data_IF_507680599923
#
_entry.id   IF_507680599923
#
_cell.length_a   1.000
_cell.length_b   1.000
_cell.length_c   1.000
_cell.angle_alpha   90.00
_cell.angle_beta   90.00
_cell.angle_gamma   90.00
#
_symmetry.space_group_name_H-M   'P 1'
#
loop_
_entity.id
_entity.type
_entity.pdbx_description
1 polymer ?
#
# COMPACT_ATOMS: atom_id res chain seq x y z
N UNK A 1 17.90 77.24 -71.36
CA UNK A 1 19.36 77.57 -71.90
C UNK A 1 20.11 78.24 -70.94
N UNK A 2 21.23 77.67 -70.42
CA UNK A 2 21.93 78.12 -69.55
C UNK A 2 21.77 78.17 -67.67
N UNK A 3 22.21 77.44 -67.16
CA UNK A 3 23.84 77.13 -66.13
C UNK A 3 23.62 78.21 -65.16
N UNK A 4 23.42 77.40 -64.22
CA UNK A 4 23.91 78.66 -62.75
C UNK A 4 24.80 77.69 -61.69
N UNK A 5 25.54 78.46 -60.89
CA UNK A 5 26.52 78.10 -60.23
C UNK A 5 26.15 77.94 -58.60
N UNK A 6 26.96 76.61 -58.09
CA UNK A 6 27.69 76.56 -56.68
C UNK A 6 27.67 77.88 -56.22
N UNK A 7 27.11 78.05 -54.64
CA UNK A 7 28.22 78.09 -53.48
C UNK A 7 27.69 77.39 -52.79
N UNK A 8 28.97 76.48 -51.91
CA UNK A 8 29.34 76.12 -50.57
C UNK A 8 27.92 76.35 -49.36
N UNK A 9 27.60 74.93 -49.22
CA UNK A 9 26.99 75.01 -47.61
C UNK A 9 27.71 74.41 -46.34
N UNK A 10 27.45 74.85 -45.60
CA UNK A 10 28.65 74.82 -44.21
C UNK A 10 28.34 73.33 -43.88
N UNK A 11 29.42 72.78 -43.04
CA UNK A 11 29.21 71.48 -42.11
C UNK A 11 28.83 71.45 -41.43
N UNK A 12 28.05 70.42 -41.35
CA UNK A 12 27.17 70.12 -40.47
C UNK A 12 27.36 68.54 -40.09
N UNK A 13 28.01 67.57 -39.24
CA UNK A 13 28.50 66.72 -38.85
C UNK A 13 27.23 66.31 -38.12
N UNK A 14 26.72 64.79 -38.44
CA UNK A 14 25.79 63.97 -38.37
C UNK A 14 26.52 63.40 -36.69
N UNK A 15 26.26 64.14 -35.69
CA UNK A 15 26.57 62.77 -34.52
C UNK A 15 25.11 61.48 -34.45
N UNK A 16 25.81 60.30 -34.99
CA UNK A 16 25.13 59.46 -34.72
C UNK A 16 25.43 58.62 -33.34
N UNK A 17 24.12 59.29 -32.48
CA UNK A 17 24.01 58.73 -31.13
C UNK A 17 24.28 57.03 -31.19
N UNK A 18 24.85 57.08 -31.19
CA UNK A 18 24.71 55.39 -30.24
C UNK A 18 24.41 55.57 -28.73
N UNK A 19 23.17 55.06 -29.20
CA UNK A 19 22.28 54.39 -27.97
C UNK A 19 22.96 53.24 -27.23
N UNK A 20 23.86 53.12 -26.91
CA UNK A 20 24.56 52.19 -26.24
C UNK A 20 23.15 51.95 -24.56
N UNK A 21 22.32 51.32 -24.92
CA UNK A 21 21.17 50.52 -24.30
C UNK A 21 22.29 49.52 -23.38
N UNK A 22 22.36 50.50 -22.32
CA UNK A 22 23.29 49.57 -21.03
C UNK A 22 21.98 49.22 -20.40
N UNK A 23 21.11 47.49 -21.38
CA UNK A 23 20.79 46.71 -20.47
C UNK A 23 21.28 46.93 -19.29
N UNK A 24 20.94 47.54 -17.63
CA UNK A 24 21.24 46.57 -16.59
C UNK A 24 20.78 45.69 -16.39
N UNK A 25 21.84 45.17 -16.63
CA UNK A 25 21.71 43.61 -16.30
C UNK A 25 20.92 43.85 -15.14
N UNK A 26 19.88 43.80 -14.43
CA UNK A 26 19.39 43.31 -13.50
C UNK A 26 19.13 42.26 -13.29
N UNK A 27 20.49 41.60 -12.78
CA UNK A 27 20.87 40.04 -12.15
C UNK A 27 19.17 40.10 -11.06
N UNK A 28 18.38 40.03 -11.88
CA UNK A 28 17.29 38.79 -10.72
C UNK A 28 18.06 37.66 -9.90
N UNK A 29 19.01 38.42 -8.64
CA UNK A 29 19.01 37.21 -8.01
C UNK A 29 17.43 37.14 -7.53
N UNK A 30 16.86 36.52 -8.05
CA UNK A 30 15.82 35.91 -7.02
C UNK A 30 16.45 34.97 -6.84
N UNK A 31 17.23 35.44 -5.19
CA UNK A 31 16.89 34.50 -4.22
C UNK A 31 15.84 33.07 -4.22
N UNK A 32 16.45 31.95 -4.41
CA UNK A 32 15.08 31.71 -4.62
C UNK A 32 14.15 31.52 -2.81
N UNK A 33 12.91 32.15 -3.05
CA UNK A 33 12.44 31.88 -1.80
C UNK A 33 12.21 31.01 -1.10
N UNK A 34 13.43 31.11 -0.04
CA UNK A 34 13.69 30.31 0.76
C UNK A 34 12.41 29.97 1.90
N UNK A 35 11.83 28.83 1.88
CA UNK A 35 10.71 28.62 2.71
C UNK A 35 10.82 28.93 4.03
N UNK A 36 10.26 29.93 5.34
CA UNK A 36 10.74 30.44 6.30
C UNK A 36 10.95 28.94 7.07
N UNK A 37 11.59 29.01 7.87
CA UNK A 37 12.44 27.62 8.99
C UNK A 37 13.46 27.09 8.04
N UNK A 38 13.51 26.70 6.96
CA UNK A 38 14.74 26.29 6.28
C UNK A 38 15.94 26.84 6.40
N UNK A 39 16.43 27.76 6.80
CA UNK A 39 17.76 28.01 7.30
C UNK A 39 18.03 27.67 9.19
N UNK A 40 17.15 26.74 9.34
CA UNK A 40 17.40 25.99 10.70
C UNK A 40 17.73 24.79 10.52
N UNK A 41 17.24 23.93 9.11
CA UNK A 41 17.56 22.79 8.92
C UNK A 41 19.32 22.81 8.65
N UNK A 42 20.27 22.29 10.02
CA UNK A 42 21.07 22.07 9.50
C UNK A 42 21.53 20.37 9.48
N UNK A 43 22.91 20.29 8.63
CA UNK A 43 23.53 19.34 8.51
C UNK A 43 23.79 18.24 9.30
N UNK A 44 24.67 19.20 10.86
CA UNK A 44 25.10 18.87 11.99
C UNK A 44 24.05 17.83 12.79
N UNK A 45 22.82 18.56 12.56
CA UNK A 45 21.45 18.21 13.79
C UNK A 45 21.15 16.55 13.00
N UNK A 46 20.91 17.24 11.26
CA UNK A 46 20.17 15.49 10.79
C UNK A 46 21.51 14.25 10.78
N UNK A 47 22.42 14.70 11.18
CA UNK A 47 23.83 14.16 11.52
C UNK A 47 23.97 13.38 12.59
N UNK A 48 23.49 14.41 13.73
CA UNK A 48 23.19 13.63 15.43
C UNK A 48 22.19 13.01 15.50
N UNK A 49 21.09 12.79 15.24
CA UNK A 49 19.30 12.34 15.02
C UNK A 49 19.93 11.01 14.08
N UNK A 50 20.13 11.19 12.90
CA UNK A 50 20.91 9.69 12.21
C UNK A 50 21.91 9.23 12.39
N UNK A 51 22.58 9.75 13.12
CA UNK A 51 23.97 8.73 14.26
C UNK A 51 23.25 7.78 15.10
N UNK A 52 22.08 8.37 16.06
CA UNK A 52 21.89 7.75 17.25
C UNK A 52 20.47 7.07 16.73
N UNK A 53 20.17 7.16 15.68
CA UNK A 53 18.97 6.22 15.53
C UNK A 53 19.28 5.30 14.73
N UNK A 54 20.60 5.33 13.90
CA UNK A 54 21.24 3.89 13.12
C UNK A 54 22.05 3.73 14.18
N UNK A 55 22.69 3.62 15.61
CA UNK A 55 23.42 3.44 16.25
C UNK A 55 23.12 1.80 16.49
N UNK A 56 24.64 1.09 16.62
CA UNK A 56 24.15 -0.34 17.13
C UNK A 56 23.40 -0.66 18.55
N UNK A 57 23.38 0.50 19.58
CA UNK A 57 22.41 0.55 20.88
C UNK A 57 20.90 0.52 20.58
N UNK A 58 20.93 0.53 19.22
CA UNK A 58 19.61 0.56 18.73
C UNK A 58 18.90 -0.99 17.80
N UNK A 59 20.03 -1.80 17.87
CA UNK A 59 20.38 -2.93 17.04
C UNK A 59 19.05 -3.13 15.97
N UNK A 60 18.97 -2.11 15.18
CA UNK A 60 18.58 -2.07 14.07
C UNK A 60 17.13 -1.78 13.90
N UNK A 61 16.38 -1.61 15.05
CA UNK A 61 15.15 -1.73 15.37
C UNK A 61 13.58 -2.34 15.04
N UNK A 62 13.96 -3.35 14.71
CA UNK A 62 13.38 -4.57 14.24
C UNK A 62 11.87 -4.24 15.22
N UNK A 63 10.87 -4.21 14.53
CA UNK A 63 9.60 -4.37 15.17
C UNK A 63 9.17 -4.97 16.69
N UNK A 64 8.93 -5.06 17.47
CA UNK A 64 9.09 -5.59 18.75
C UNK A 64 10.41 -5.73 19.72
N UNK A 65 11.30 -4.64 19.22
CA UNK A 65 12.13 -4.79 20.11
C UNK A 65 12.58 -4.28 20.83
N UNK A 66 13.56 -3.96 21.92
CA UNK A 66 14.13 -2.62 22.75
C UNK A 66 14.37 -1.54 22.03
N UNK A 67 15.19 -1.48 20.91
CA UNK A 67 15.52 -1.08 19.75
C UNK A 67 14.20 0.19 19.42
N UNK A 68 13.43 -0.56 18.97
CA UNK A 68 12.66 -0.15 17.87
C UNK A 68 11.43 0.72 19.27
N UNK A 69 11.46 0.32 20.70
CA UNK A 69 10.65 1.34 21.36
C UNK A 69 11.70 2.27 21.56
N UNK A 70 13.07 2.21 22.21
CA UNK A 70 13.78 3.36 22.29
C UNK A 70 13.86 4.24 20.84
N UNK A 71 13.70 3.70 20.11
CA UNK A 71 13.55 4.37 18.52
C UNK A 71 11.90 5.44 18.84
N UNK A 72 11.40 4.80 19.00
CA UNK A 72 9.81 5.56 19.51
C UNK A 72 10.33 6.63 20.95
N UNK A 73 10.84 6.16 22.08
CA UNK A 73 11.11 7.14 22.92
C UNK A 73 11.83 8.68 22.45
N UNK A 74 12.65 8.15 21.52
CA UNK A 74 13.60 9.30 21.12
C UNK A 74 12.65 10.54 20.04
N UNK A 75 12.20 9.65 19.56
CA UNK A 75 11.29 10.39 18.77
C UNK A 75 10.09 11.73 19.29
N UNK A 76 9.28 10.64 20.15
CA UNK A 76 8.42 11.32 21.22
C UNK A 76 9.21 12.43 21.74
N UNK A 77 10.44 12.35 22.48
CA UNK A 77 11.22 13.44 23.59
C UNK A 77 11.44 14.41 22.36
N UNK A 78 12.07 14.37 21.42
CA UNK A 78 11.86 15.51 20.27
C UNK A 78 11.16 16.67 19.92
N UNK A 79 9.60 15.78 19.98
CA UNK A 79 8.22 16.43 19.68
C UNK A 79 8.24 16.95 20.53
N UNK A 80 7.95 16.19 21.75
CA UNK A 80 8.56 17.12 22.89
C UNK A 80 9.26 18.66 23.68
N UNK A 81 9.93 18.35 23.05
CA UNK A 81 11.10 19.35 23.17
C UNK A 81 10.95 21.06 22.13
N UNK A 82 10.34 20.22 21.44
CA UNK A 82 9.47 21.44 20.26
C UNK A 82 8.13 21.68 20.17
N UNK A 83 7.75 21.31 22.11
CA UNK A 83 6.48 21.87 22.43
C UNK A 83 5.03 21.44 21.10
N UNK A 84 5.25 20.31 20.35
CA UNK A 84 4.13 19.79 19.00
C UNK A 84 3.22 19.40 20.35
N UNK A 85 1.84 19.28 20.15
CA UNK A 85 0.61 18.83 21.22
C UNK A 85 0.22 16.94 20.28
N UNK A 86 0.53 16.14 21.33
CA UNK A 86 0.04 15.02 21.14
C UNK A 86 -1.34 14.95 20.71
N UNK A 87 -1.48 14.01 19.94
CA UNK A 87 -2.92 13.69 19.03
C UNK A 87 -3.67 11.95 19.19
N UNK A 88 -2.94 11.62 19.97
CA UNK A 88 -3.23 9.78 20.13
C UNK A 88 -4.75 10.05 20.77
N UNK A 89 -5.91 9.12 21.05
CA UNK A 89 -6.87 9.43 21.49
C UNK A 89 -6.92 8.90 22.91
N UNK A 90 -5.71 9.05 23.27
CA UNK A 90 -5.26 8.70 24.73
C UNK A 90 -4.96 9.69 25.58
N UNK A 91 -4.29 10.80 24.55
CA UNK A 91 -3.74 12.09 25.34
C UNK A 91 -2.32 12.33 25.14
N UNK A 92 -2.11 11.20 24.65
CA UNK A 92 -0.40 10.99 24.80
C UNK A 92 0.52 10.68 23.15
N UNK A 93 1.42 10.76 22.79
CA UNK A 93 2.38 10.64 21.26
C UNK A 93 1.72 9.59 20.95
N UNK A 94 1.62 8.32 21.69
CA UNK A 94 1.89 7.15 21.02
C UNK A 94 0.20 6.55 20.77
N UNK A 95 0.16 6.54 19.22
CA UNK A 95 -0.81 5.74 18.90
C UNK A 95 -0.46 4.60 18.57
N UNK A 96 -0.68 3.20 19.32
CA UNK A 96 -1.06 2.00 19.43
C UNK A 96 -1.79 1.36 18.41
N UNK A 97 -1.08 0.34 18.04
CA UNK A 97 -1.80 -0.50 16.71
C UNK A 97 -1.36 -2.16 17.33
N UNK A 98 -2.03 -2.72 16.82
CA UNK A 98 -1.46 -4.25 16.74
C UNK A 98 -1.33 -4.47 15.51
N UNK A 99 -0.20 -5.51 15.57
CA UNK A 99 0.22 -6.15 14.13
C UNK A 99 -0.37 -7.89 14.53
N UNK A 100 -0.09 -8.50 13.68
CA UNK A 100 -0.17 -9.88 13.64
C UNK A 100 1.15 -10.64 12.71
N UNK A 101 1.48 -11.69 13.22
CA UNK A 101 2.46 -12.81 12.84
C UNK A 101 1.73 -14.22 12.90
N UNK A 102 1.80 -15.10 11.76
CA UNK A 102 0.96 -15.75 11.58
C UNK A 102 1.54 -17.16 10.70
N UNK A 103 1.23 -18.08 11.78
CA UNK A 103 1.97 -19.58 11.18
C UNK A 103 0.85 -20.42 10.71
N UNK A 104 1.43 -21.50 9.43
CA UNK A 104 -0.05 -22.61 8.81
C UNK A 104 0.07 -23.51 10.18
N UNK A 105 -1.32 -24.04 10.66
CA UNK A 105 -1.56 -25.31 11.30
C UNK A 105 -1.66 -26.10 10.78
N UNK A 106 -1.82 -27.25 11.43
CA UNK A 106 -1.79 -29.04 10.34
C UNK A 106 -3.52 -29.16 10.14
N UNK A 107 -4.42 -28.93 10.43
CA UNK A 107 -5.28 -28.83 10.09
C UNK A 107 -6.30 -28.26 8.39
N UNK A 108 -5.22 -28.38 7.78
CA UNK A 108 -6.05 -27.74 6.56
C UNK A 108 -5.93 -28.59 5.66
N UNK A 109 -7.47 -28.59 4.92
CA UNK A 109 -7.75 -29.92 3.92
C UNK A 109 -9.07 -28.81 3.47
N UNK A 110 -9.25 -29.13 1.95
CA UNK A 110 -10.24 -29.45 0.56
C UNK A 110 -10.31 -30.18 -0.05
N UNK A 111 -11.45 -30.06 0.22
CA UNK A 111 -12.56 -31.88 -0.82
C UNK A 111 -13.28 -31.33 -1.15
N UNK A 112 -13.95 -31.75 -2.46
CA UNK A 112 -15.22 -31.52 -3.13
C UNK A 112 -15.56 -32.63 -3.58
N UNK A 113 -16.58 -32.67 -3.99
CA UNK A 113 -17.38 -33.64 -4.94
C UNK A 113 -18.31 -32.79 -5.94
N UNK A 114 -18.04 -33.54 -6.84
CA UNK A 114 -18.22 -32.78 -8.51
C UNK A 114 -18.97 -33.98 -9.06
N UNK A 115 -20.22 -33.56 -9.23
CA UNK A 115 -20.93 -34.83 -9.83
C UNK A 115 -20.94 -36.20 -9.28
N UNK A 116 -21.34 -36.06 -8.12
CA UNK A 116 -21.26 -37.58 -7.44
C UNK A 116 -19.87 -37.99 -7.37
N UNK A 117 -18.77 -37.83 -7.44
CA UNK A 117 -17.14 -38.04 -7.87
C UNK A 117 -16.67 -37.24 -6.51
N UNK A 118 -16.52 -38.27 -5.48
CA UNK A 118 -15.20 -37.21 -4.67
C UNK A 118 -13.36 -36.92 -5.15
N UNK A 119 -13.01 -35.53 -5.33
CA UNK A 119 -11.97 -35.07 -5.71
C UNK A 119 -11.47 -34.26 -4.32
N UNK A 120 -9.51 -35.19 -4.46
CA UNK A 120 -8.87 -34.56 -3.27
C UNK A 120 -8.19 -33.62 -3.48
N UNK A 121 -7.76 -32.64 -2.88
CA UNK A 121 -6.18 -31.54 -3.08
C UNK A 121 -5.39 -31.88 -2.04
N UNK A 122 -3.97 -31.90 -2.43
CA UNK A 122 -3.05 -31.44 -1.69
C UNK A 122 -2.52 -30.21 -1.07
N UNK A 123 -2.63 -29.81 0.18
CA UNK A 123 -1.80 -29.02 0.80
C UNK A 123 -0.61 -28.59 -0.06
N UNK A 124 -0.13 -27.21 -0.31
CA UNK A 124 1.15 -26.91 -1.21
C UNK A 124 1.43 -26.91 -2.62
N UNK A 125 0.59 -27.98 -3.24
CA UNK A 125 1.15 -28.33 -4.58
C UNK A 125 -0.83 -27.81 -5.27
N UNK A 126 -2.23 -28.34 -4.60
CA UNK A 126 -3.32 -27.74 -5.27
C UNK A 126 -3.96 -26.22 -4.57
N UNK A 127 -3.46 -26.43 -2.95
CA UNK A 127 -3.91 -25.17 -2.62
C UNK A 127 -3.19 -24.79 -1.06
N UNK A 128 -3.55 -23.54 -0.56
CA UNK A 128 -2.52 -23.29 0.58
C UNK A 128 -3.67 -22.00 1.27
N UNK A 129 -3.69 -22.39 2.31
CA UNK A 129 -4.62 -20.87 2.82
C UNK A 129 -3.92 -19.50 3.00
N UNK A 130 -4.39 -18.21 2.62
CA UNK A 130 -4.05 -17.27 2.41
C UNK A 130 -3.33 -16.71 3.82
N UNK A 131 -2.98 -16.10 4.68
CA UNK A 131 -2.35 -15.66 5.77
C UNK A 131 -3.20 -14.67 6.40
N UNK A 132 -3.94 -14.09 5.97
CA UNK A 132 -5.40 -13.72 6.57
C UNK A 132 -6.57 -14.16 6.46
N UNK A 133 -6.53 -15.87 6.40
CA UNK A 133 -7.28 -16.58 6.15
C UNK A 133 -7.87 -17.00 7.53
N UNK A 134 -9.32 -16.81 7.92
CA UNK A 134 -9.90 -17.06 9.14
C UNK A 134 -9.61 -18.68 9.07
N UNK A 135 -9.82 -19.21 10.13
CA UNK A 135 -9.83 -21.18 10.65
C UNK A 135 -11.17 -21.11 10.66
N UNK A 136 -11.09 -22.76 10.59
CA UNK A 136 -12.48 -22.96 10.61
C UNK A 136 -12.84 -24.12 9.59
N UNK A 137 -14.15 -24.50 9.74
CA UNK A 137 -14.35 -26.00 8.58
C UNK A 137 -15.99 -25.50 8.46
N UNK A 138 -15.94 -25.30 7.16
CA UNK A 138 -17.07 -24.79 6.57
C UNK A 138 -17.47 -25.87 4.65
N UNK A 139 -18.60 -25.75 4.57
CA UNK A 139 -19.03 -26.44 3.37
C UNK A 139 -20.48 -26.08 2.72
N UNK A 140 -20.49 -26.02 1.46
CA UNK A 140 -21.11 -24.93 0.37
C UNK A 140 -21.19 -25.56 -0.88
N UNK A 141 -22.28 -25.19 -1.36
CA UNK A 141 -21.87 -25.21 -3.02
C UNK A 141 -21.27 -24.16 -3.65
N UNK A 142 -20.78 -24.44 -4.81
CA UNK A 142 -19.77 -23.74 -5.28
C UNK A 142 -20.35 -22.51 -6.56
N UNK A 143 -20.00 -21.24 -6.40
CA UNK A 143 -20.54 -19.90 -7.39
C UNK A 143 -18.88 -19.68 -8.11
N UNK A 144 -19.03 -19.60 -9.34
CA UNK A 144 -18.23 -18.84 -9.63
C UNK A 144 -18.50 -17.54 -9.99
N UNK A 145 -17.50 -16.30 -9.08
CA UNK A 145 -17.95 -14.60 -9.07
C UNK A 145 -16.94 -13.87 -9.85
N UNK A 146 -16.53 -14.24 -11.01
CA UNK A 146 -15.37 -13.41 -11.85
C UNK A 146 -14.02 -13.31 -11.64
N UNK A 147 -13.70 -11.98 -10.85
CA UNK A 147 -12.88 -11.35 -10.47
C UNK A 147 -13.16 -11.10 -8.38
N UNK A 148 -14.54 -11.49 -8.37
CA UNK A 148 -15.10 -11.30 -6.96
C UNK A 148 -14.46 -9.59 -6.15
N UNK A 149 -14.53 -8.70 -7.24
CA UNK A 149 -14.68 -7.43 -7.09
C UNK A 149 -16.10 -6.72 -6.80
N UNK A 150 -16.56 -5.87 -5.86
CA UNK A 150 -17.32 -5.06 -5.45
C UNK A 150 -16.86 -3.94 -4.91
N UNK A 151 -17.20 -2.67 -5.91
CA UNK A 151 -16.57 -1.46 -6.09
C UNK A 151 -17.35 -0.65 -6.46
N UNK A 152 -18.68 0.17 -5.37
CA UNK A 152 -19.59 1.17 -5.97
C UNK A 152 -19.40 2.38 -6.58
N UNK A 153 -17.89 2.73 -6.01
CA UNK A 153 -17.46 3.61 -6.95
C UNK A 153 -16.65 3.97 -8.07
N UNK A 154 -16.21 2.39 -8.61
CA UNK A 154 -16.26 1.89 -9.66
C UNK A 154 -17.38 1.79 -10.69
N UNK A 155 -18.20 1.93 -10.39
CA UNK A 155 -19.80 0.82 -10.64
C UNK A 155 -19.31 -0.53 -11.26
N UNK A 156 -18.42 -1.19 -10.48
CA UNK A 156 -17.89 -2.68 -10.89
C UNK A 156 -18.55 -3.32 -9.83
N UNK A 157 -19.15 -4.53 -9.79
CA UNK A 157 -19.87 -5.37 -8.91
C UNK A 157 -19.77 -6.80 -9.52
N UNK A 158 -18.99 -7.69 -9.12
CA UNK A 158 -19.08 -9.18 -9.55
C UNK A 158 -19.47 -9.98 -8.29
N UNK A 159 -20.89 -9.20 -7.53
CA UNK A 159 -21.16 -9.78 -6.49
C UNK A 159 -23.35 -9.00 -7.18
N UNK A 160 -23.50 -8.74 -8.27
CA UNK A 160 -24.63 -8.38 -8.42
C UNK A 160 -25.50 -8.69 -8.73
N UNK A 161 -26.67 -8.45 -8.06
CA UNK A 161 -28.10 -8.91 -7.28
C UNK A 161 -28.03 -10.80 -7.47
N UNK A 162 -26.59 -11.09 -6.21
CA UNK A 162 -26.48 -12.38 -6.22
C UNK A 162 -26.47 -12.44 -4.32
N UNK A 163 -27.12 -13.55 -3.97
CA UNK A 163 -26.87 -13.57 -2.47
C UNK A 163 -26.02 -15.02 -2.44
N UNK A 164 -25.17 -14.88 -1.90
CA UNK A 164 -24.19 -15.92 -1.37
C UNK A 164 -24.17 -16.98 -0.35
N UNK A 165 -25.62 -16.65 0.58
CA UNK A 165 -25.52 -16.99 1.33
C UNK A 165 -25.19 -18.41 1.66
N UNK A 166 -24.42 -19.06 2.48
CA UNK A 166 -23.73 -20.69 2.48
C UNK A 166 -22.93 -21.29 1.49
N UNK A 167 -22.87 -20.49 0.44
CA UNK A 167 -21.71 -20.57 -0.35
C UNK A 167 -20.17 -20.32 -0.40
N UNK A 168 -19.28 -21.48 -1.37
CA UNK A 168 -18.20 -20.98 -1.87
C UNK A 168 -17.78 -20.55 -2.89
N UNK A 169 -16.77 -19.53 -2.85
CA UNK A 169 -17.28 -18.33 -4.06
C UNK A 169 -15.60 -18.78 -4.61
N UNK A 170 -15.54 -19.62 -6.21
CA UNK A 170 -14.21 -19.39 -6.49
C UNK A 170 -14.31 -18.16 -7.15
N UNK A 171 -13.09 -16.96 -7.41
CA UNK A 171 -12.70 -16.26 -7.83
C UNK A 171 -11.27 -15.87 -8.76
N UNK A 172 -11.55 -15.70 -9.48
CA UNK A 172 -10.08 -14.77 -10.56
C UNK A 172 -9.12 -14.30 -9.57
N UNK A 173 -7.82 -14.36 -9.31
CA UNK A 173 -6.81 -13.64 -8.90
C UNK A 173 -6.66 -12.33 -10.10
N UNK A 174 -6.06 -11.31 -9.67
CA UNK A 174 -5.52 -10.25 -10.42
C UNK A 174 -6.99 -9.28 -10.72
N UNK A 175 -7.00 -8.28 -11.69
CA UNK A 175 -8.26 -7.74 -11.81
C UNK A 175 -8.85 -8.01 -13.83
N UNK A 176 -9.68 -7.10 -13.72
CA UNK A 176 -10.40 -7.23 -15.33
C UNK A 176 -9.17 -6.20 -16.23
N UNK A 177 -9.24 -6.22 -17.20
CA UNK A 177 -8.71 -5.02 -17.69
C UNK A 177 -7.13 -5.06 -17.92
N UNK A 178 -6.28 -5.67 -17.47
CA UNK A 178 -4.68 -5.75 -17.67
C UNK A 178 -4.35 -5.81 -18.65
N UNK A 179 -4.91 -6.63 -19.73
CA UNK A 179 -4.66 -6.80 -21.02
C UNK A 179 -4.86 -6.64 -22.03
N UNK A 180 -4.91 -4.91 -22.42
CA UNK A 180 -5.81 -4.29 -23.86
C UNK A 180 -5.62 -3.27 -23.85
N UNK A 181 -5.78 -2.53 -25.57
CA UNK A 181 -5.62 -1.69 -25.82
C UNK A 181 -6.86 -0.44 -25.50
N UNK A 182 -7.81 -0.36 -24.93
CA UNK A 182 -8.34 0.22 -24.45
C UNK A 182 -7.84 0.93 -22.93
N UNK A 183 -6.73 1.31 -22.82
CA UNK A 183 -5.53 1.70 -21.31
C UNK A 183 -6.33 2.98 -20.76
N UNK A 184 -7.37 3.32 -20.50
CA UNK A 184 -8.00 4.72 -20.36
C UNK A 184 -8.13 4.25 -18.71
N UNK A 185 -8.29 3.28 -18.17
CA UNK A 185 -8.79 3.39 -16.88
C UNK A 185 -7.14 2.40 -15.71
N UNK A 186 -6.47 2.81 -16.23
CA UNK A 186 -4.63 2.48 -15.77
C UNK A 186 -4.18 2.88 -15.18
N UNK A 187 -5.28 2.98 -13.69
CA UNK A 187 -4.69 3.30 -12.34
C UNK A 187 -5.85 3.01 -10.91
N UNK A 188 -6.84 2.14 -11.64
CA UNK A 188 -7.91 2.01 -10.53
C UNK A 188 -8.50 0.85 -10.12
N UNK A 189 -7.80 -0.63 -10.94
CA UNK A 189 -7.80 -1.77 -10.55
C UNK A 189 -6.72 -2.06 -10.17
N UNK A 190 -5.50 -1.49 -10.16
CA UNK A 190 -4.04 -2.13 -9.21
C UNK A 190 -3.78 -1.76 -7.62
N UNK A 191 -5.18 -0.97 -7.10
CA UNK A 191 -4.45 -0.62 -5.84
C UNK A 191 -5.23 -1.07 -4.71
N UNK A 192 -6.61 -1.46 -4.36
CA UNK A 192 -6.77 -1.51 -3.15
C UNK A 192 -7.86 -2.97 -2.84
N UNK A 193 -8.90 -2.37 -3.94
CA UNK A 193 -10.21 -3.08 -3.92
C UNK A 193 -10.13 -4.77 -4.36
N UNK A 194 -8.97 -4.72 -5.77
CA UNK A 194 -8.58 -5.95 -6.41
C UNK A 194 -7.74 -6.75 -5.66
N UNK A 195 -7.40 -6.48 -4.33
CA UNK A 195 -6.59 -7.33 -3.32
C UNK A 195 -7.28 -8.28 -2.86
N UNK A 196 -6.43 -9.49 -2.66
CA UNK A 196 -7.37 -10.99 -2.26
C UNK A 196 -7.88 -10.32 -0.68
N UNK A 197 -7.34 -9.62 0.27
CA UNK A 197 -8.33 -9.32 1.89
C UNK A 197 -9.31 -8.83 1.03
N UNK A 198 -9.55 -7.63 -0.01
CA UNK A 198 -10.80 -6.83 -0.25
C UNK A 198 -11.58 -8.00 -0.69
N UNK A 199 -11.65 -8.72 -2.00
CA UNK A 199 -12.44 -9.56 -2.50
C UNK A 199 -12.77 -10.37 -1.48
N UNK A 200 -12.08 -10.98 -0.25
CA UNK A 200 -12.47 -11.59 1.09
C UNK A 200 -13.40 -10.94 1.57
N UNK A 201 -13.12 -9.65 1.81
CA UNK A 201 -14.51 -8.77 2.32
C UNK A 201 -15.41 -9.03 1.68
N UNK A 202 -15.74 -8.43 0.51
CA UNK A 202 -16.64 -8.41 -0.70
C UNK A 202 -17.34 -9.86 -0.20
N UNK A 203 -17.06 -10.81 -0.61
CA UNK A 203 -17.57 -12.30 -1.23
C UNK A 203 -18.53 -12.61 0.78
N UNK A 204 -17.76 -12.44 1.65
CA UNK A 204 -17.98 -12.29 2.90
C UNK A 204 -19.33 -11.39 3.18
N UNK A 205 -19.62 -10.09 2.86
CA UNK A 205 -20.62 -9.36 2.84
C UNK A 205 -21.75 -9.90 2.00
N UNK A 206 -21.67 -10.24 1.03
CA UNK A 206 -22.49 -11.18 0.18
C UNK A 206 -22.77 -12.45 0.13
N UNK A 207 -22.58 -12.64 1.77
CA UNK A 207 -22.69 -13.99 2.50
C UNK A 207 -22.20 -15.38 2.20
N UNK A 208 -20.87 -15.12 1.08
CA UNK A 208 -20.01 -16.74 1.51
C UNK A 208 -19.58 -17.04 2.29
N UNK A 209 -19.29 -17.99 2.88
CA UNK A 209 -18.76 -19.32 3.62
C UNK A 209 -17.24 -19.48 4.04
N UNK A 210 -16.86 -19.23 2.27
CA UNK A 210 -15.38 -19.40 1.87
C UNK A 210 -15.79 -18.77 0.35
N UNK A 211 -14.18 -18.27 0.45
CA UNK A 211 -13.36 -17.78 -0.65
C UNK A 211 -12.45 -18.70 -1.61
N UNK A 212 -12.58 -19.01 -2.70
CA UNK A 212 -11.04 -19.95 -3.37
C UNK A 212 -10.78 -19.00 -4.45
N UNK A 213 -9.62 -18.33 -4.58
CA UNK A 213 -8.78 -17.91 -5.67
C UNK A 213 -8.37 -18.86 -6.18
N UNK A 214 -8.20 -19.02 -7.82
CA UNK A 214 -7.41 -19.26 -8.83
C UNK A 214 -6.64 -18.14 -9.73
N UNK A 215 -5.31 -18.15 -9.55
CA UNK A 215 -4.69 -17.27 -10.82
C UNK A 215 -5.33 -17.57 -12.36
N UNK A 216 -5.58 -15.72 -12.41
CA UNK A 216 -5.83 -15.69 -13.69
C UNK A 216 -5.60 -15.97 -15.15
N UNK A 217 -5.98 -17.19 -15.53
CA UNK A 217 -5.09 -17.41 -16.93
C UNK A 217 -5.21 -16.68 -18.21
N UNK A 218 -5.97 -15.60 -18.14
CA UNK A 218 -6.25 -14.86 -19.33
C UNK A 218 -5.44 -14.29 -19.28
N UNK A 219 -5.14 -12.99 -18.63
CA UNK A 219 -4.03 -12.38 -18.90
C UNK A 219 -2.41 -12.52 -18.09
N UNK A 220 -2.72 -13.64 -17.47
CA UNK A 220 -1.18 -14.56 -16.73
C UNK A 220 -1.01 -16.01 -17.41
N UNK A 221 -1.37 -16.00 -18.35
CA UNK A 221 -1.63 -17.23 -19.26
C UNK A 221 0.29 -18.17 -18.50
N UNK A 222 1.48 -17.32 -18.70
CA UNK A 222 2.51 -17.74 -18.21
C UNK A 222 3.62 -17.16 -17.29
N UNK A 223 2.55 -17.09 -16.12
CA UNK A 223 2.76 -17.35 -14.82
C UNK A 223 3.86 -18.37 -14.35
N UNK A 224 5.41 -19.02 -14.44
CA UNK A 224 5.86 -20.14 -14.48
C UNK A 224 6.19 -20.68 -12.99
N UNK A 225 5.27 -20.19 -12.15
CA UNK A 225 5.39 -20.66 -10.81
C UNK A 225 4.58 -21.77 -10.66
N UNK A 226 4.57 -23.14 -10.05
CA UNK A 226 3.57 -23.82 -9.70
C UNK A 226 3.34 -23.39 -8.40
N UNK A 227 1.75 -23.54 -8.06
CA UNK A 227 1.41 -23.24 -6.99
C UNK A 227 2.09 -23.69 -5.35
N UNK A 228 3.20 -24.70 -5.57
CA UNK A 228 4.05 -25.35 -5.01
C UNK A 228 5.07 -23.91 -4.73
N UNK A 229 5.33 -23.42 -5.67
CA UNK A 229 6.87 -22.34 -5.35
C UNK A 229 5.26 -21.15 -4.59
N UNK A 230 4.54 -20.88 -5.27
CA UNK A 230 3.74 -19.75 -4.35
C UNK A 230 3.46 -19.85 -2.70
N UNK A 231 3.24 -21.42 -2.70
CA UNK A 231 3.06 -22.16 -1.27
C UNK A 231 4.23 -21.93 -0.53
N UNK A 232 5.84 -21.76 -0.93
CA UNK A 232 6.74 -22.09 -0.35
C UNK A 232 6.98 -20.21 -0.25
N UNK A 233 6.80 -19.25 -0.50
CA UNK A 233 7.00 -17.99 -0.38
C UNK A 233 5.51 -17.53 0.76
N UNK A 234 4.83 -17.99 0.28
CA UNK A 234 3.56 -17.82 1.39
C UNK A 234 3.73 -18.49 2.82
N UNK A 235 4.59 -19.08 2.63
CA UNK A 235 4.44 -20.17 3.98
C UNK A 235 5.68 -20.86 4.25
N UNK A 236 7.37 -20.15 4.36
CA UNK A 236 8.16 -20.71 4.00
C UNK A 236 8.67 -21.79 4.95
N UNK A 237 9.30 -22.63 4.26
CA UNK A 237 10.26 -23.58 5.48
C UNK A 237 10.78 -22.96 7.00
N UNK A 238 10.38 -23.17 7.72
CA UNK A 238 11.36 -22.61 8.93
C UNK A 238 10.98 -21.19 9.58
N UNK A 239 11.47 -20.82 10.71
CA UNK A 239 10.45 -19.32 10.99
C UNK A 239 11.49 -18.25 10.40
N UNK A 240 11.08 -17.14 9.54
CA UNK A 240 11.37 -16.30 8.89
C UNK A 240 12.10 -15.37 10.12
N UNK A 241 13.89 -14.98 9.69
CA UNK A 241 14.01 -13.79 10.37
C UNK A 241 13.70 -12.78 10.63
N UNK A 242 12.86 -12.44 9.83
CA UNK A 242 11.58 -11.02 9.95
C UNK A 242 10.40 -11.71 9.49
N UNK A 243 9.56 -11.54 10.61
CA UNK A 243 8.03 -11.53 10.11
C UNK A 243 7.63 -11.05 9.42
N UNK A 244 6.55 -11.78 9.37
CA UNK A 244 5.61 -10.82 7.90
C UNK A 244 4.18 -10.39 8.72
N UNK A 245 4.27 -9.22 8.92
CA UNK A 245 3.31 -8.60 10.05
C UNK A 245 2.37 -8.17 9.06
N UNK A 246 0.85 -8.48 9.58
CA UNK A 246 -0.21 -7.58 8.92
C UNK A 246 -0.68 -6.60 10.09
N UNK A 247 -1.62 -5.92 9.84
CA UNK A 247 -2.41 -5.12 10.68
C UNK A 247 -3.61 -6.17 10.97
N UNK A 248 -3.70 -5.73 12.45
CA UNK A 248 -4.68 -6.61 13.39
C UNK A 248 -5.95 -6.77 13.14
N UNK A 249 -6.45 -5.03 12.78
CA UNK A 249 -7.57 -4.73 12.31
C UNK A 249 -7.88 -4.68 11.16
N UNK A 250 -7.17 -5.23 10.01
CA UNK A 250 -7.55 -5.86 9.25
C UNK A 250 -7.70 -7.25 9.10
N UNK A 251 -7.10 -8.29 9.66
CA UNK A 251 -7.34 -9.62 9.39
C UNK A 251 -8.37 -10.19 10.58
N UNK A 252 -8.44 -9.10 11.77
CA UNK A 252 -9.92 -10.03 12.49
C UNK A 252 -11.38 -9.23 11.20
N UNK A 253 -11.29 -8.53 10.49
CA UNK A 253 -12.39 -8.33 9.96
C UNK A 253 -12.68 -9.59 9.04
N UNK A 254 -11.91 -10.66 8.74
CA UNK A 254 -11.71 -11.65 7.79
C UNK A 254 -12.21 -12.91 8.68
N UNK A 255 -13.92 -13.39 8.35
CA UNK A 255 -14.49 -14.29 9.46
C UNK A 255 -14.55 -15.34 8.77
N UNK A 256 -14.46 -15.66 6.97
CA UNK A 256 -14.26 -16.70 6.04
C UNK A 256 -13.42 -17.82 6.12
N UNK A 257 -13.30 -18.97 5.93
CA UNK A 257 -11.81 -19.19 4.92
C UNK A 257 -11.29 -18.68 3.76
N UNK A 258 -9.95 -18.39 3.29
CA UNK A 258 -9.47 -17.44 2.12
C UNK A 258 -8.36 -18.33 1.65
N UNK A 259 -8.48 -19.17 0.33
CA UNK A 259 -7.65 -20.36 -0.22
C UNK A 259 -7.07 -19.89 -1.74
N UNK A 260 -5.53 -19.64 -2.16
CA UNK A 260 -5.71 -20.04 -3.57
C UNK A 260 -5.31 -21.34 -3.91
N UNK A 261 -6.20 -21.58 -4.61
CA UNK A 261 -6.22 -23.39 -5.08
C UNK A 261 -5.42 -23.00 -6.89
N UNK A 262 -4.64 -24.34 -6.92
CA UNK A 262 -4.16 -24.53 -8.53
C UNK A 262 -5.53 -24.21 -9.63
N UNK A 263 -4.85 -24.33 -10.68
CA UNK A 263 -5.75 -24.11 -11.84
C UNK A 263 -6.24 -25.56 -12.30
N UNK A 264 -5.45 -26.77 -12.10
CA UNK A 264 -5.89 -27.75 -12.08
C UNK A 264 -7.10 -28.11 -11.27
N UNK A 265 -7.23 -27.99 -9.99
CA UNK A 265 -8.07 -27.86 -9.17
C UNK A 265 -9.31 -26.85 -9.82
N UNK A 266 -9.05 -26.03 -9.82
CA UNK A 266 -10.05 -25.27 -9.84
C UNK A 266 -11.15 -25.73 -11.31
N UNK A 267 -10.47 -26.30 -12.39
CA UNK A 267 -10.53 -26.59 -14.15
C UNK A 267 -11.30 -27.73 -13.26
N UNK A 268 -10.49 -29.22 -12.10
CA UNK A 268 -11.65 -30.04 -12.22
C UNK A 268 -12.73 -29.81 -11.95
N UNK A 269 -13.04 -29.07 -10.46
CA UNK A 269 -14.62 -27.63 -9.77
C UNK A 269 -15.48 -27.30 -10.90
N UNK A 270 -14.79 -26.59 -11.94
CA UNK A 270 -15.35 -26.18 -13.31
C UNK A 270 -15.94 -26.69 -14.47
N UNK A 271 -15.43 -28.54 -14.42
CA UNK A 271 -15.80 -29.25 -15.41
C UNK A 271 -17.57 -29.35 -15.55
N UNK A 272 -18.36 -29.93 -14.72
CA UNK A 272 -20.01 -29.33 -14.52
C UNK A 272 -20.50 -28.92 -15.53
N UNK A 273 -19.52 -27.15 -15.42
CA UNK A 273 -20.04 -26.41 -16.14
C UNK A 273 -20.33 -26.40 -17.74
N UNK A 274 -19.25 -27.09 -18.34
CA UNK A 274 -19.11 -27.32 -19.55
C UNK A 274 -17.89 -26.15 -20.51
N UNK A 275 -17.48 -25.05 -19.81
CA UNK A 275 -16.94 -24.53 -20.04
C UNK A 275 -15.24 -24.67 -19.07
N UNK A 276 -14.54 -24.02 -20.17
CA UNK A 276 -13.04 -24.43 -19.55
C UNK A 276 -12.93 -22.84 -18.22
N UNK A 277 -11.77 -23.24 -17.52
CA UNK A 277 -11.51 -22.15 -16.90
C UNK A 277 -11.19 -20.66 -17.80
N UNK A 278 -10.45 -20.94 -18.50
CA UNK A 278 -10.27 -19.95 -19.69
C UNK A 278 -11.42 -19.41 -20.67
N UNK A 279 -12.23 -20.01 -20.75
CA UNK A 279 -13.62 -19.51 -20.96
C UNK A 279 -14.22 -18.44 -20.46
N UNK A 280 -13.87 -19.10 -19.05
CA UNK A 280 -14.87 -18.61 -18.04
C UNK A 280 -14.09 -16.94 -17.08
N UNK A 281 -12.68 -17.33 -17.19
CA UNK A 281 -11.68 -15.46 -17.11
C UNK A 281 -12.02 -15.02 -18.00
N UNK A 282 -11.70 -14.95 -19.22
CA UNK A 282 -12.07 -14.09 -20.68
C UNK A 282 -13.20 -13.86 -20.41
N UNK A 283 -14.78 -14.46 -19.85
CA UNK A 283 -15.82 -13.76 -19.39
C UNK A 283 -16.03 -13.09 -18.63
N UNK A 284 -15.29 -12.95 -17.39
CA UNK A 284 -15.23 -12.37 -16.45
C UNK A 284 -14.43 -11.44 -16.72
N UNK A 285 -14.00 -10.77 -18.02
CA UNK A 285 -13.42 -9.84 -18.49
C UNK A 285 -14.79 -8.13 -18.80
N UNK A 286 -15.08 -7.99 -17.66
CA UNK A 286 -16.17 -7.02 -17.69
C UNK A 286 -15.77 -5.32 -17.57
N UNK A 287 -16.42 -4.40 -17.73
CA UNK A 287 -16.27 -3.55 -16.95
C UNK A 287 -17.02 -2.89 -16.24
N UNK A 288 -18.49 -3.82 -15.42
CA UNK A 288 -18.79 -3.52 -14.61
C UNK A 288 -19.05 -4.58 -13.40
N UNK A 289 -18.54 -6.04 -13.70
CA UNK A 289 -18.53 -6.90 -13.04
C UNK A 289 -19.68 -7.76 -13.76
N UNK A 290 -20.16 -8.43 -13.09
CA UNK A 290 -21.33 -9.78 -13.55
C UNK A 290 -21.52 -10.45 -12.26
N UNK A 291 -23.08 -10.94 -12.41
CA UNK A 291 -23.69 -11.74 -11.76
C UNK A 291 -23.25 -12.97 -11.59
N UNK A 292 -22.61 -13.40 -10.42
CA UNK A 292 -21.42 -14.68 -9.83
C UNK A 292 -22.57 -15.76 -11.19
N UNK A 293 -21.86 -17.00 -11.01
CA UNK A 293 -22.60 -18.18 -12.02
C UNK A 293 -22.59 -19.33 -10.86
N UNK A 294 -23.56 -20.22 -10.88
CA UNK A 294 -23.32 -21.31 -9.71
C UNK A 294 -23.30 -22.61 -10.87
N UNK A 295 -21.91 -23.39 -9.77
CA UNK A 295 -21.72 -24.58 -10.63
C UNK A 295 -22.52 -25.42 -10.28
N UNK A 296 -22.87 -26.66 -11.36
CA UNK A 296 -24.24 -27.54 -11.16
C UNK A 296 -23.17 -28.87 -10.33
N UNK A 297 -23.80 -29.11 -9.36
CA UNK A 297 -23.43 -30.93 -8.92
C UNK A 297 -22.01 -30.17 -8.15
N UNK A 298 -21.57 -29.53 -7.52
CA UNK A 298 -20.09 -29.18 -6.67
C UNK A 298 -20.72 -28.70 -5.60
N UNK A 299 -20.38 -29.38 -4.16
CA UNK A 299 -19.97 -29.00 -3.55
C UNK A 299 -18.29 -29.08 -2.82
N UNK A 300 -18.26 -28.13 -2.26
CA UNK A 300 -16.87 -28.08 -1.86
C UNK A 300 -16.63 -27.77 -0.14
N UNK A 301 -15.55 -28.50 0.70
CA UNK A 301 -15.40 -28.55 1.97
C UNK A 301 -14.03 -28.12 2.33
N UNK A 302 -13.97 -27.08 3.11
CA UNK A 302 -13.08 -26.13 3.23
C UNK A 302 -12.30 -26.44 4.65
N UNK A 303 -11.59 -26.73 5.82
CA UNK A 303 -10.82 -26.83 6.80
C UNK A 303 -9.66 -26.00 6.74
N UNK A 304 -9.99 -24.84 7.36
CA UNK A 304 -8.30 -24.26 7.13
C UNK A 304 -7.58 -23.89 9.09
N UNK A 305 -6.65 -23.90 9.12
CA UNK A 305 -6.06 -23.81 10.27
C UNK A 305 -4.65 -22.81 10.18
N UNK A 306 -5.04 -21.02 10.28
CA UNK A 306 -3.65 -20.28 10.42
C UNK A 306 -3.55 -19.57 11.71
N UNK A 307 -2.70 -20.30 12.43
CA UNK A 307 -2.29 -19.76 14.12
C UNK A 307 -1.93 -17.96 13.98
N UNK A 308 -3.02 -17.34 14.63
CA UNK A 308 -2.54 -15.89 14.77
C UNK A 308 -1.84 -15.49 16.20
N UNK A 309 -0.52 -15.04 16.05
CA UNK A 309 -0.23 -14.07 16.89
C UNK A 309 -0.07 -12.80 16.76
N UNK A 310 -0.33 -11.87 18.04
CA UNK A 310 -0.95 -10.71 18.23
C UNK A 310 0.70 -9.88 18.49
N UNK A 311 1.04 -8.80 17.70
CA UNK A 311 2.27 -7.96 18.25
C UNK A 311 2.07 -6.32 18.42
N UNK A 312 1.90 -6.24 19.85
CA UNK A 312 1.62 -5.14 19.92
C UNK A 312 2.90 -4.01 19.40
N UNK A 313 2.68 -2.62 19.06
CA UNK A 313 3.71 -1.76 17.86
C UNK A 313 2.86 0.16 18.73
N UNK A 314 3.23 0.87 18.13
CA UNK A 314 2.80 2.25 18.13
C UNK A 314 3.66 3.05 17.18
N UNK A 315 2.88 4.23 16.57
CA UNK A 315 3.26 5.19 16.24
C UNK A 315 3.86 6.04 17.21
N UNK A 316 4.55 6.92 16.73
CA UNK A 316 4.50 8.36 17.34
C UNK A 316 4.08 9.37 16.73
N UNK A 317 2.83 10.26 17.05
CA UNK A 317 2.64 11.05 16.78
C UNK A 317 2.26 12.64 17.39
N UNK A 318 2.60 13.87 16.25
CA UNK A 318 2.07 15.22 17.17
C UNK A 318 1.76 15.76 16.36
N UNK A 319 1.25 16.94 16.31
CA UNK A 319 0.66 18.17 15.75
C UNK A 319 0.83 19.45 16.15
N UNK A 320 1.03 20.12 14.94
CA UNK A 320 0.84 21.70 15.31
C UNK A 320 -0.64 22.28 14.54
N UNK A 321 -0.95 23.31 15.83
CA UNK A 321 -2.63 23.87 14.69
C UNK A 321 -2.30 24.48 13.70
N UNK A 322 -3.30 24.41 12.85
CA UNK A 322 -3.25 25.71 11.37
C UNK A 322 -3.56 27.14 12.51
N UNK A 323 -3.15 27.74 11.59
CA UNK A 323 -3.93 29.09 11.84
C UNK A 323 -5.75 29.78 11.30
N UNK A 324 -5.37 29.17 9.94
CA UNK A 324 -6.47 29.70 9.49
C UNK A 324 -8.00 29.36 10.05
N UNK A 325 -8.87 29.91 10.87
CA UNK A 325 -10.27 28.66 11.51
C UNK A 325 -11.10 28.25 10.18
N UNK A 326 -11.27 28.37 8.99
CA UNK A 326 -11.86 27.40 7.75
C UNK A 326 -11.02 26.36 7.52
N UNK A 327 -9.55 26.45 7.90
CA UNK A 327 -9.11 24.87 7.44
C UNK A 327 -8.17 24.36 8.35
N UNK A 328 -9.10 24.50 9.89
CA UNK A 328 -8.16 24.17 11.25
C UNK A 328 -8.81 22.57 10.95
N UNK A 329 -9.81 21.49 10.35
CA UNK A 329 -9.85 20.73 10.40
C UNK A 329 -9.15 20.02 8.79
N UNK A 330 -8.43 20.48 8.09
CA UNK A 330 -7.21 20.10 7.05
C UNK A 330 -5.99 20.09 7.55
N UNK A 331 -5.86 18.57 7.65
CA UNK A 331 -4.46 18.55 8.06
C UNK A 331 -3.19 18.22 6.77
N UNK A 332 -2.10 18.58 7.22
CA UNK A 332 -0.96 17.58 6.15
C UNK A 332 0.07 17.17 6.93
N UNK A 333 -0.13 15.74 6.54
CA UNK A 333 0.45 14.68 7.25
C UNK A 333 1.79 14.20 6.58
N UNK A 334 2.99 14.41 7.46
CA UNK A 334 4.06 14.10 6.74
C UNK A 334 5.03 13.36 7.98
N UNK A 335 5.14 12.09 7.16
CA UNK A 335 5.48 10.70 7.78
C UNK A 335 6.70 10.09 7.12
N UNK A 336 7.16 9.40 8.17
CA UNK A 336 8.52 8.38 7.74
C UNK A 336 8.76 7.02 9.07
N UNK A 337 8.60 5.96 8.40
CA UNK A 337 8.53 5.02 8.95
C UNK A 337 9.92 4.65 9.87
N UNK A 338 10.04 3.77 11.33
CA UNK A 338 11.13 4.02 11.76
C UNK A 338 11.80 2.68 12.20
N UNK A 339 10.88 1.46 12.24
CA UNK A 339 11.55 0.03 12.18
C UNK A 339 12.34 -0.28 11.29
N UNK A 340 13.21 -1.19 11.17
CA UNK A 340 13.69 -2.04 10.44
C UNK A 340 14.22 -3.32 10.81
N UNK A 341 15.49 -4.18 9.97
CA UNK A 341 15.72 -5.37 10.10
C UNK A 341 16.06 -5.84 11.50
N UNK A 342 16.56 -4.88 12.02
CA UNK A 342 16.99 -5.74 13.94
C UNK A 342 18.50 -6.25 13.27
N UNK A 343 18.64 -7.40 13.78
CA UNK A 343 20.09 -7.89 13.59
C UNK A 343 20.22 -9.39 13.22
N UNK A 344 21.34 -9.67 12.59
CA UNK A 344 21.47 -11.32 12.61
C UNK A 344 22.79 -11.70 13.50
N UNK A 345 22.63 -12.38 14.06
CA UNK A 345 23.85 -12.55 15.01
C UNK A 345 25.14 -11.17 15.59
N UNK A 346 26.00 -11.05 14.91
CA UNK A 346 26.71 -10.16 15.02
C UNK A 346 26.64 -8.73 14.21
N UNK A 347 26.16 -8.95 13.20
CA UNK A 347 25.43 -8.29 11.93
C UNK A 347 24.63 -7.47 12.12
N UNK A 348 24.30 -6.03 12.85
CA UNK A 348 23.65 -5.40 12.78
C UNK A 348 22.67 -4.59 11.66
N UNK A 349 21.76 -4.64 11.01
CA UNK A 349 21.12 -3.57 10.07
C UNK A 349 20.65 -2.14 10.47
N UNK A 350 21.48 -1.63 11.12
CA UNK A 350 21.29 0.06 11.47
C UNK A 350 20.25 0.84 10.87
N UNK A 351 19.83 0.41 9.19
CA UNK A 351 19.17 1.12 8.36
C UNK A 351 19.12 3.17 8.71
N UNK A 352 20.27 3.64 8.29
CA UNK A 352 20.29 4.55 8.21
C UNK A 352 20.02 5.24 6.88
N UNK A 353 19.89 4.53 5.95
CA UNK A 353 19.26 5.30 4.31
C UNK A 353 18.05 4.96 4.28
N UNK A 354 17.74 3.76 4.88
CA UNK A 354 16.08 3.09 4.36
C UNK A 354 15.21 4.16 5.09
N UNK A 355 15.14 4.05 6.51
CA UNK A 355 14.54 4.99 7.66
C UNK A 355 15.02 6.21 8.76
N UNK A 356 16.33 5.63 8.99
CA UNK A 356 16.86 6.69 9.58
C UNK A 356 16.86 8.16 9.19
N UNK A 357 17.38 7.85 7.85
CA UNK A 357 17.32 9.47 7.41
C UNK A 357 15.57 10.06 7.35
N UNK A 358 14.96 9.07 6.93
CA UNK A 358 13.72 10.09 6.72
C UNK A 358 13.16 10.04 7.64
N UNK A 359 13.46 9.48 9.01
CA UNK A 359 13.36 10.28 10.45
C UNK A 359 13.84 11.19 10.92
N UNK A 360 14.87 11.48 10.74
CA UNK A 360 15.93 12.44 11.10
C UNK A 360 15.05 13.87 10.34
N UNK A 361 15.15 14.10 8.94
CA UNK A 361 14.65 14.53 8.17
C UNK A 361 13.31 15.26 8.73
N UNK A 362 12.57 13.84 8.98
CA UNK A 362 11.10 15.14 9.81
C UNK A 362 10.84 15.48 10.88
N UNK A 363 12.36 15.20 11.89
CA UNK A 363 12.17 15.99 13.16
C UNK A 363 12.76 17.47 12.88
N UNK A 364 13.89 17.11 11.89
CA UNK A 364 13.95 18.61 11.50
C UNK A 364 12.98 19.73 10.56
N UNK A 365 11.97 18.97 10.08
CA UNK A 365 11.24 19.90 9.30
C UNK A 365 10.20 20.20 10.21
N UNK A 366 10.25 19.75 11.23
CA UNK A 366 8.99 19.58 12.94
C UNK A 366 9.90 20.86 13.52
N UNK A 367 11.07 20.84 13.56
CA UNK A 367 12.04 21.71 13.94
C UNK A 367 11.92 23.11 13.70
N UNK A 368 11.90 23.33 12.46
CA UNK A 368 11.64 24.71 11.56
C UNK A 368 9.98 24.74 11.95
N UNK A 369 9.27 23.76 11.84
CA UNK A 369 7.98 24.54 12.05
C UNK A 369 7.38 24.86 13.29
N UNK A 370 8.07 24.03 14.48
CA UNK A 370 8.29 24.95 15.69
C UNK A 370 8.62 26.41 15.91
N UNK A 371 9.95 26.83 15.58
CA UNK A 371 10.94 27.62 15.24
C UNK A 371 9.52 28.70 14.66
N UNK A 372 9.00 28.50 13.65
CA UNK A 372 8.29 29.61 13.21
C UNK A 372 6.95 29.76 13.73
N UNK A 373 6.60 28.63 14.44
CA UNK A 373 4.77 28.69 15.56
C UNK A 373 5.80 29.97 16.81
N UNK A 374 6.61 29.42 16.88
CA UNK A 374 7.04 30.76 18.07
C UNK A 374 7.42 32.18 17.74
N UNK A 375 7.98 32.38 16.62
CA UNK A 375 7.73 33.21 15.89
C UNK A 375 6.59 34.05 15.75
N UNK A 376 5.33 33.08 15.85
CA UNK A 376 4.13 33.93 15.18
C UNK A 376 3.78 33.93 14.15
N UNK A 377 4.21 32.72 13.45
CA UNK A 377 4.05 32.06 12.15
C UNK A 377 3.64 30.84 11.62
N UNK A 378 2.17 30.35 12.16
CA UNK A 378 2.05 29.05 11.56
C UNK A 378 1.47 28.90 10.64
N UNK A 379 1.27 27.48 9.69
CA UNK A 379 0.79 27.00 8.34
C UNK A 379 -0.31 27.43 8.57
N UNK A 380 -1.53 27.98 7.64
CA UNK A 380 -2.66 27.51 7.85
C UNK A 380 -3.45 25.93 7.62
N UNK A 381 -2.91 25.31 7.63
CA UNK A 381 -3.15 24.18 7.68
C UNK A 381 -2.76 23.13 9.04
N UNK A 382 -3.29 22.71 9.75
CA UNK A 382 -2.26 21.71 10.68
C UNK A 382 -1.35 20.81 10.08
#
# INVERSE_FOLDING_TARGET
MRIMYLPRGSRSITILAVVTVVSAVQAQDRAADVAPGNPSIRQEELQADLSFLASDALQGRLTGTTGNELATEFIRARFERLGLKPVASDGSFFQSYELMTNALGTSNEVTAQVAGKSVRSTLGDDFYPHRFSDSGHVEGPLVFAGFGIASPEDAYDDYRGADLSGRVALVLDHAPGETGAGRSRKTMFETEVATPLQKTLAAQAHGAVAILFVTDVHNHPSTGGSLGSETASAWPAGTPRIERYTLAAWTRRVRIPALEISREFASALLRPTGRSLAELARAAESTTGRTPMPVPDVRVNVSTSVLRTVVPDRNVVAALEGSDPRLRDEWVIVGAHLDHDGADGTTIFNGADDNGSGVAGLLEIAEAYAIEDEAGRRPSRG
#
